data_IF_494729415854
#
_entry.id   IF_494729415854
#
_cell.length_a   1.000
_cell.length_b   1.000
_cell.length_c   1.000
_cell.angle_alpha   90.00
_cell.angle_beta   90.00
_cell.angle_gamma   90.00
#
_symmetry.space_group_name_H-M   'P 1'
#
loop_
_entity.id
_entity.type
_entity.pdbx_description
1 polymer ?
#
# COMPACT_ATOMS: atom_id res chain seq x y z
N UNK A 1 18.03 -68.18 6.92
CA UNK A 1 16.99 -68.13 7.05
C UNK A 1 17.27 -66.88 8.72
N UNK A 2 16.67 -65.71 8.61
CA UNK A 2 16.07 -64.98 9.71
C UNK A 2 15.09 -63.96 9.00
N UNK A 3 13.96 -64.41 9.89
CA UNK A 3 12.31 -63.57 9.33
C UNK A 3 12.23 -62.38 10.62
N UNK A 4 12.21 -61.25 10.47
CA UNK A 4 12.12 -60.34 10.82
C UNK A 4 10.47 -60.02 10.60
N UNK A 5 9.61 -59.85 12.20
CA UNK A 5 8.41 -59.71 12.16
C UNK A 5 8.35 -58.06 12.35
N UNK A 6 7.20 -58.00 11.02
CA UNK A 6 6.49 -56.57 11.60
C UNK A 6 5.00 -56.74 12.18
N UNK A 7 5.22 -55.66 12.96
CA UNK A 7 4.55 -55.16 14.16
C UNK A 7 3.18 -54.70 13.80
N UNK A 8 1.80 -55.24 14.34
CA UNK A 8 0.54 -54.59 13.45
C UNK A 8 0.10 -53.98 14.50
N UNK A 9 -0.03 -52.26 14.89
CA UNK A 9 -0.65 -51.48 16.05
C UNK A 9 -1.32 -50.23 15.38
N UNK A 10 -1.24 -49.99 13.77
CA UNK A 10 -2.14 -48.62 13.68
C UNK A 10 -3.56 -49.07 13.01
N UNK A 11 -4.30 -50.43 13.18
CA UNK A 11 -5.14 -51.01 12.60
C UNK A 11 -6.75 -50.70 13.45
N UNK A 12 -6.35 -50.41 14.35
CA UNK A 12 -7.98 -50.49 15.69
C UNK A 12 -8.23 -49.07 15.81
N UNK A 13 -7.39 -47.82 15.79
CA UNK A 13 -7.95 -46.72 15.91
C UNK A 13 -9.13 -45.72 14.83
N UNK A 14 -8.81 -46.30 13.42
CA UNK A 14 -9.76 -45.91 11.85
C UNK A 14 -11.16 -46.65 12.36
N UNK A 15 -11.19 -48.05 13.44
CA UNK A 15 -12.63 -48.28 13.46
C UNK A 15 -12.99 -47.77 14.20
N UNK A 16 -12.89 -47.16 15.86
CA UNK A 16 -13.43 -46.45 16.81
C UNK A 16 -13.97 -45.03 16.78
N UNK A 17 -13.53 -43.69 15.51
CA UNK A 17 -13.95 -42.87 15.20
C UNK A 17 -15.25 -42.98 14.08
N UNK A 18 -15.32 -44.36 13.46
CA UNK A 18 -16.70 -44.42 12.76
C UNK A 18 -17.97 -44.97 13.13
N UNK A 19 -17.63 -45.83 14.58
CA UNK A 19 -18.63 -46.45 15.41
C UNK A 19 -19.44 -45.02 16.21
N UNK A 20 -18.22 -43.80 16.45
CA UNK A 20 -19.34 -42.76 17.45
C UNK A 20 -20.13 -41.73 16.50
N UNK A 21 -19.74 -41.51 15.49
CA UNK A 21 -20.62 -40.74 14.97
C UNK A 21 -22.18 -41.01 14.21
N UNK A 22 -21.71 -42.54 14.29
CA UNK A 22 -23.15 -43.16 13.77
C UNK A 22 -24.49 -43.23 15.18
N UNK A 23 -23.87 -43.02 16.05
CA UNK A 23 -24.78 -43.77 17.39
C UNK A 23 -25.19 -42.14 17.89
N UNK A 24 -24.85 -40.40 17.89
CA UNK A 24 -24.93 -39.06 18.08
C UNK A 24 -26.07 -39.11 17.13
N UNK A 25 -26.02 -39.26 15.92
CA UNK A 25 -27.01 -38.84 14.69
C UNK A 25 -28.27 -39.89 15.02
N UNK A 26 -28.04 -40.94 15.39
CA UNK A 26 -29.39 -41.38 15.50
C UNK A 26 -30.39 -41.39 16.84
N UNK A 27 -29.53 -40.85 17.82
CA UNK A 27 -30.40 -41.08 18.88
C UNK A 27 -31.55 -39.22 18.85
N UNK A 28 -31.18 -38.10 18.15
CA UNK A 28 -31.73 -37.15 17.72
C UNK A 28 -32.80 -37.42 17.30
N UNK A 29 -33.01 -38.05 16.74
CA UNK A 29 -34.52 -38.93 15.70
C UNK A 29 -35.43 -39.94 16.39
N UNK A 30 -35.41 -39.78 17.68
CA UNK A 30 -36.27 -40.66 18.24
C UNK A 30 -36.96 -40.05 19.08
N UNK A 31 -37.63 -38.91 18.47
CA UNK A 31 -39.02 -38.21 19.94
C UNK A 31 -39.96 -37.82 18.12
N UNK A 32 -41.27 -38.13 18.68
CA UNK A 32 -42.68 -38.69 18.04
C UNK A 32 -43.28 -37.29 18.30
N UNK A 33 -42.55 -36.24 17.72
CA UNK A 33 -43.96 -34.57 17.59
C UNK A 33 -44.16 -34.75 15.71
N UNK A 34 -45.14 -34.59 15.80
CA UNK A 34 -46.03 -34.39 13.88
C UNK A 34 -45.80 -32.78 14.22
N UNK A 35 -44.52 -32.37 13.61
CA UNK A 35 -44.36 -30.44 13.64
C UNK A 35 -45.00 -30.20 11.88
N UNK A 36 -45.93 -29.20 12.24
CA UNK A 36 -46.85 -29.01 10.66
C UNK A 36 -45.64 -28.43 10.06
N UNK A 37 -45.34 -28.76 8.75
CA UNK A 37 -44.72 -27.92 7.78
C UNK A 37 -44.61 -26.59 7.58
N UNK A 38 -45.83 -25.89 8.06
CA UNK A 38 -46.42 -24.65 8.11
C UNK A 38 -45.69 -23.56 9.00
N UNK A 39 -45.20 -23.73 10.44
CA UNK A 39 -44.64 -23.11 11.04
C UNK A 39 -43.00 -23.13 11.19
N UNK A 40 -42.41 -24.10 9.76
CA UNK A 40 -41.20 -23.55 9.99
C UNK A 40 -40.56 -21.83 9.24
N UNK A 41 -41.48 -21.12 8.98
CA UNK A 41 -41.23 -20.44 8.01
C UNK A 41 -40.83 -18.81 8.57
N UNK A 42 -41.05 -19.14 10.41
CA UNK A 42 -41.84 -17.80 11.05
C UNK A 42 -39.76 -17.48 12.19
N UNK A 43 -38.69 -18.46 11.93
CA UNK A 43 -37.90 -18.13 12.72
C UNK A 43 -37.13 -17.66 11.72
N UNK A 44 -37.04 -16.84 10.59
CA UNK A 44 -36.56 -16.11 9.56
C UNK A 44 -35.74 -14.84 9.89
N UNK A 45 -36.27 -13.95 11.18
CA UNK A 45 -36.22 -12.95 11.19
C UNK A 45 -35.82 -12.18 12.95
N UNK A 46 -34.99 -12.63 13.17
CA UNK A 46 -34.10 -11.99 14.00
C UNK A 46 -32.64 -12.55 14.71
N UNK A 47 -31.71 -12.05 14.17
CA UNK A 47 -30.47 -12.18 14.12
C UNK A 47 -29.07 -11.52 13.78
N UNK A 48 -29.45 -10.44 12.78
CA UNK A 48 -28.46 -9.30 12.11
C UNK A 48 -28.12 -8.19 13.47
N UNK A 49 -27.13 -8.51 14.55
CA UNK A 49 -26.73 -7.65 15.12
C UNK A 49 -25.73 -7.92 15.80
N UNK A 50 -24.30 -7.61 15.82
CA UNK A 50 -22.98 -7.91 16.01
C UNK A 50 -22.60 -9.38 15.24
N UNK A 51 -21.92 -8.91 13.98
CA UNK A 51 -20.72 -9.18 13.28
C UNK A 51 -19.76 -8.55 14.02
N UNK A 52 -18.93 -8.27 14.95
CA UNK A 52 -17.68 -7.92 15.62
C UNK A 52 -16.99 -9.04 15.13
N UNK A 53 -15.73 -8.67 15.22
CA UNK A 53 -14.06 -9.24 14.71
C UNK A 53 -13.93 -10.71 14.04
N UNK A 54 -12.60 -10.56 13.28
CA UNK A 54 -11.96 -11.85 13.07
C UNK A 54 -12.67 -12.52 11.36
N UNK A 55 -12.68 -11.73 10.28
CA UNK A 55 -11.62 -12.84 9.03
C UNK A 55 -11.57 -11.47 8.32
N UNK A 56 -10.07 -10.91 8.30
CA UNK A 56 -9.28 -10.41 6.92
C UNK A 56 -9.84 -11.36 5.89
N UNK A 57 -10.81 -11.86 5.33
CA UNK A 57 -11.91 -12.95 3.74
C UNK A 57 -10.41 -12.69 2.96
N UNK A 58 -9.97 -13.99 2.47
CA UNK A 58 -9.30 -14.10 1.21
C UNK A 58 -10.09 -13.33 0.03
N UNK A 59 -9.72 -11.73 -0.15
CA UNK A 59 -9.26 -11.21 -1.38
C UNK A 59 -7.90 -11.76 -1.90
N UNK A 60 -7.73 -12.52 -2.46
CA UNK A 60 -7.06 -13.38 -3.63
C UNK A 60 -5.81 -12.24 -3.18
N UNK A 61 -4.73 -11.86 -2.60
CA UNK A 61 -3.92 -11.29 -2.26
C UNK A 61 -2.81 -11.34 -3.02
N UNK A 62 -2.17 -11.05 -4.42
CA UNK A 62 -1.24 -10.70 -4.98
C UNK A 62 -0.22 -11.52 -4.00
N UNK A 63 0.36 -12.25 -4.37
CA UNK A 63 1.67 -12.76 -3.52
C UNK A 63 3.03 -11.85 -3.86
N UNK A 64 3.61 -11.89 -2.23
CA UNK A 64 4.63 -10.77 -2.39
C UNK A 64 5.43 -10.77 -3.87
N UNK A 65 5.55 -12.05 -4.10
CA UNK A 65 6.42 -12.14 -5.41
C UNK A 65 6.36 -10.92 -6.37
N UNK A 66 4.72 -11.29 -6.37
CA UNK A 66 4.12 -10.40 -8.10
C UNK A 66 4.15 -9.26 -7.35
N UNK A 67 4.25 -8.18 -6.48
CA UNK A 67 4.23 -7.35 -6.13
C UNK A 67 6.15 -6.04 -6.63
N UNK A 68 6.17 -5.63 -7.44
CA UNK A 68 7.06 -5.33 -8.52
C UNK A 68 8.26 -4.30 -7.39
N UNK A 69 7.34 -3.57 -6.90
CA UNK A 69 8.11 -2.31 -5.86
C UNK A 69 7.27 -2.48 -4.68
N UNK A 70 8.05 -1.56 -3.35
CA UNK A 70 7.74 -1.23 -2.20
C UNK A 70 7.01 -0.45 -2.06
N UNK A 71 6.48 0.50 -3.19
CA UNK A 71 5.13 1.45 -3.63
C UNK A 71 4.14 0.80 -3.72
N UNK A 72 4.49 -0.38 -4.56
CA UNK A 72 3.29 -0.85 -5.30
C UNK A 72 2.45 -1.72 -4.06
N UNK A 73 3.41 -2.64 -3.14
CA UNK A 73 2.83 -2.86 -1.68
C UNK A 73 1.94 -2.30 -0.88
N UNK A 74 1.99 -0.30 -0.97
CA UNK A 74 1.48 0.54 -0.23
C UNK A 74 0.19 0.56 -0.70
N UNK A 75 0.01 0.67 -2.17
CA UNK A 75 -1.04 0.42 -2.26
C UNK A 75 -2.31 -0.68 -2.76
N UNK A 76 -1.29 -2.12 -3.16
CA UNK A 76 -1.85 -2.93 -3.44
C UNK A 76 -2.66 -3.64 -2.06
N UNK A 77 -2.01 -3.19 -0.63
CA UNK A 77 -2.11 -3.89 0.50
C UNK A 77 -2.93 -2.90 1.37
N UNK A 78 -3.20 -1.64 1.03
CA UNK A 78 -3.69 -0.29 1.18
C UNK A 78 -3.24 0.01 3.07
N UNK A 79 -2.17 -0.08 2.19
CA UNK A 79 -1.04 0.28 3.86
C UNK A 79 -1.31 1.86 4.13
N UNK A 80 -1.57 2.66 3.20
CA UNK A 80 -1.70 3.87 3.32
C UNK A 80 -3.79 4.01 2.34
N UNK A 81 -4.14 5.34 2.85
CA UNK A 81 -5.86 5.48 2.28
C UNK A 81 -5.26 5.99 1.16
N UNK A 82 -5.99 5.84 -0.40
CA UNK A 82 -5.59 6.43 -1.17
C UNK A 82 -5.68 7.91 -1.56
N UNK A 83 -6.38 8.42 -0.59
CA UNK A 83 -7.30 9.91 -0.68
C UNK A 83 -6.27 10.60 0.18
N UNK A 84 -5.46 9.74 1.27
CA UNK A 84 -4.59 10.23 2.00
C UNK A 84 -3.48 10.36 2.32
N UNK A 85 -2.74 9.42 1.76
CA UNK A 85 -1.56 9.11 1.64
C UNK A 85 -0.57 8.64 2.99
N UNK A 86 -2.08 8.41 4.17
CA UNK A 86 -2.03 8.11 5.62
C UNK A 86 -3.21 7.06 5.87
N UNK A 87 -3.01 6.37 7.27
CA UNK A 87 -4.37 5.58 7.29
C UNK A 87 -4.36 5.34 9.05
N UNK A 88 -5.02 5.68 9.43
CA UNK A 88 -5.69 5.45 10.68
C UNK A 88 -5.50 3.78 11.17
N UNK A 89 -4.78 3.50 12.28
CA UNK A 89 -4.12 2.30 13.35
C UNK A 89 -4.68 2.30 14.47
N UNK A 90 -5.36 1.06 14.88
CA UNK A 90 -5.69 0.89 16.42
C UNK A 90 -4.16 -0.17 16.78
N UNK A 91 -3.80 1.55 17.79
CA UNK A 91 -2.27 0.97 18.90
C UNK A 91 -2.88 0.54 20.09
N UNK A 92 -3.72 0.92 20.59
CA UNK A 92 -4.60 1.05 21.80
C UNK A 92 -5.58 0.63 21.96
N UNK A 93 -6.63 -0.44 22.93
CA UNK A 93 -8.02 -0.59 23.18
C UNK A 93 -7.72 -1.21 24.53
N UNK A 94 -9.05 -1.24 25.37
CA UNK A 94 -9.19 -1.43 26.59
C UNK A 94 -9.28 -2.99 26.33
N UNK A 95 -8.41 -4.07 27.56
CA UNK A 95 -8.66 -5.59 27.59
C UNK A 95 -8.07 -6.09 26.42
N UNK A 96 -7.40 -5.28 25.14
CA UNK A 96 -6.52 -6.31 24.51
C UNK A 96 -5.05 -6.37 25.08
N UNK A 97 -4.81 -7.47 24.99
CA UNK A 97 -3.10 -8.14 25.97
C UNK A 97 -2.37 -8.23 24.83
N UNK A 98 -2.57 -8.73 23.90
CA UNK A 98 -1.62 -9.43 22.99
C UNK A 98 -1.31 -8.53 21.58
N UNK A 99 0.06 -8.61 21.45
CA UNK A 99 0.22 -7.65 20.39
C UNK A 99 0.35 -7.91 19.25
N UNK A 100 -0.44 -9.01 18.81
CA UNK A 100 -0.55 -9.40 17.34
C UNK A 100 -2.15 -8.67 17.10
N UNK A 101 -2.90 -8.36 18.37
CA UNK A 101 -4.65 -7.65 17.89
C UNK A 101 -4.03 -6.03 17.69
N UNK A 102 -2.26 -5.27 18.02
CA UNK A 102 -2.50 -4.07 17.56
C UNK A 102 -1.91 -3.47 16.12
N UNK A 103 -2.67 -2.97 15.41
CA UNK A 103 -3.14 -2.79 13.60
C UNK A 103 -2.00 -1.99 13.51
N UNK A 104 -1.69 -1.25 14.45
CA UNK A 104 -0.25 -0.45 14.41
C UNK A 104 1.03 -0.84 13.71
N UNK A 105 1.09 -1.93 14.09
CA UNK A 105 2.21 -2.83 13.41
C UNK A 105 2.32 -3.63 12.43
N UNK A 106 1.12 -3.59 11.61
CA UNK A 106 0.63 -4.01 10.29
C UNK A 106 1.69 -3.37 8.91
N UNK A 107 1.61 -1.75 8.90
CA UNK A 107 2.68 -1.28 8.12
C UNK A 107 4.05 -2.09 7.75
N UNK A 108 4.46 -2.16 9.20
CA UNK A 108 6.02 -2.85 9.28
C UNK A 108 5.71 -4.14 9.10
N UNK A 109 5.10 -4.94 9.60
CA UNK A 109 5.43 -6.22 9.21
C UNK A 109 4.35 -6.59 7.43
N UNK A 110 4.09 -5.65 7.17
CA UNK A 110 3.92 -5.77 5.44
C UNK A 110 5.12 -5.85 4.55
N UNK A 111 5.60 -4.96 4.67
CA UNK A 111 7.27 -4.68 4.60
C UNK A 111 7.85 -5.74 4.59
N UNK A 112 8.29 -6.42 6.24
CA UNK A 112 9.17 -7.34 6.54
C UNK A 112 8.80 -8.69 5.62
N UNK A 113 7.64 -8.59 5.55
CA UNK A 113 7.09 -9.74 4.59
C UNK A 113 7.08 -9.79 3.22
N UNK A 114 7.20 -8.80 2.44
CA UNK A 114 7.52 -8.50 1.44
C UNK A 114 9.19 -8.92 1.26
N UNK A 115 10.07 -7.51 1.97
CA UNK A 115 11.43 -7.84 1.66
C UNK A 115 11.78 -9.51 2.52
N UNK A 116 11.02 -10.34 3.06
CA UNK A 116 11.44 -11.69 3.10
C UNK A 116 11.12 -12.59 1.89
N UNK A 117 9.80 -12.04 1.42
CA UNK A 117 9.44 -12.88 0.12
C UNK A 117 10.68 -12.60 -1.20
N UNK A 118 11.23 -11.63 -1.19
CA UNK A 118 11.87 -11.57 -2.23
C UNK A 118 13.57 -11.39 -1.60
N UNK A 119 13.67 -12.48 -0.38
CA UNK A 119 14.75 -13.18 0.03
C UNK A 119 15.99 -11.81 0.45
N UNK A 120 15.46 -10.46 1.38
CA UNK A 120 15.82 -9.78 1.61
C UNK A 120 15.84 -9.77 3.36
N UNK A 121 16.72 -9.28 4.44
CA UNK A 121 16.40 -8.95 5.38
C UNK A 121 16.01 -7.28 5.58
N UNK A 122 15.13 -6.94 6.37
CA UNK A 122 14.35 -6.00 6.97
C UNK A 122 15.09 -5.81 8.15
N UNK A 123 15.33 -4.27 8.41
CA UNK A 123 15.72 -4.21 9.47
C UNK A 123 15.43 -2.14 9.91
N UNK A 124 15.38 -1.56 11.05
CA UNK A 124 14.60 -0.76 11.57
C UNK A 124 16.34 -0.09 11.53
N UNK A 125 16.66 1.06 10.66
CA UNK A 125 17.24 1.84 10.57
C UNK A 125 17.39 3.07 11.89
N UNK A 126 16.41 3.31 11.97
CA UNK A 126 15.89 4.64 12.65
C UNK A 126 14.84 4.95 13.08
N UNK A 127 14.66 4.88 14.67
CA UNK A 127 13.26 4.86 15.45
C UNK A 127 12.45 6.52 15.02
N UNK A 128 11.34 6.30 14.66
CA UNK A 128 10.73 7.54 14.82
C UNK A 128 10.87 8.47 16.01
N UNK A 129 10.42 10.03 15.78
CA UNK A 129 10.85 11.04 17.10
C UNK A 129 9.44 11.60 17.14
N UNK A 130 8.91 11.15 16.65
CA UNK A 130 7.39 11.56 16.75
C UNK A 130 7.05 13.19 16.09
N UNK A 131 8.18 13.19 15.22
CA UNK A 131 8.22 15.18 15.07
C UNK A 131 7.09 15.67 14.21
N UNK A 132 6.40 14.85 13.86
CA UNK A 132 5.85 15.36 12.33
C UNK A 132 3.95 15.69 13.50
N UNK A 133 3.98 14.70 14.36
CA UNK A 133 2.54 14.78 15.09
C UNK A 133 2.54 16.71 15.88
N UNK A 134 1.67 16.94 15.81
CA UNK A 134 1.82 18.45 15.94
C UNK A 134 1.40 18.82 17.91
N UNK A 135 0.45 18.26 18.35
CA UNK A 135 0.61 17.59 19.91
C UNK A 135 1.35 17.35 20.59
N UNK A 136 2.20 18.01 22.06
CA UNK A 136 3.11 17.58 22.29
C UNK A 136 2.89 16.42 23.44
N UNK A 137 1.79 16.06 23.94
CA UNK A 137 1.07 15.59 24.71
C UNK A 137 1.05 13.81 24.26
N UNK A 138 0.17 14.07 22.93
CA UNK A 138 0.27 13.04 21.71
C UNK A 138 1.68 12.28 21.77
N UNK A 139 2.36 13.00 21.71
CA UNK A 139 4.12 12.83 21.01
C UNK A 139 4.78 12.03 22.70
N UNK A 140 4.28 12.87 23.76
CA UNK A 140 4.62 12.14 24.65
C UNK A 140 4.07 10.24 25.07
N UNK A 141 2.56 10.37 24.52
CA UNK A 141 1.70 9.39 24.70
C UNK A 141 2.47 8.20 23.85
N UNK A 142 2.54 8.44 22.60
CA UNK A 142 3.24 7.30 21.75
C UNK A 142 4.43 7.03 21.40
N UNK A 143 5.14 7.40 22.23
CA UNK A 143 6.37 7.33 22.82
C UNK A 143 6.48 6.42 23.80
N UNK A 144 5.64 5.99 24.58
CA UNK A 144 5.35 5.32 25.54
C UNK A 144 5.23 3.38 25.54
N UNK A 145 4.30 3.41 24.05
CA UNK A 145 3.96 2.32 23.69
C UNK A 145 4.82 1.92 22.79
N UNK A 146 5.11 0.52 23.35
CA UNK A 146 6.18 -0.46 22.55
C UNK A 146 6.01 -0.71 20.81
N UNK A 147 4.43 -0.67 20.66
CA UNK A 147 3.67 -1.11 19.28
C UNK A 147 4.22 -0.40 18.18
N UNK A 148 4.23 1.13 19.12
CA UNK A 148 4.42 2.27 18.10
C UNK A 148 6.22 2.20 17.58
N UNK A 149 7.43 2.33 19.04
CA UNK A 149 8.30 2.52 18.87
C UNK A 149 8.90 0.96 18.08
N UNK A 150 8.54 -0.04 17.62
CA UNK A 150 8.55 -1.06 16.70
C UNK A 150 7.45 -0.60 14.99
N UNK A 151 7.18 -0.33 15.79
CA UNK A 151 6.41 -0.08 13.76
C UNK A 151 6.66 0.75 13.30
N UNK A 152 7.05 2.20 14.24
CA UNK A 152 7.34 3.46 13.48
C UNK A 152 9.02 3.91 13.47
N UNK A 153 9.05 5.01 12.54
CA UNK A 153 10.87 5.49 11.98
C UNK A 153 10.91 4.66 10.46
N UNK A 154 12.34 4.50 10.14
CA UNK A 154 12.90 4.43 8.71
C UNK A 154 13.80 2.72 9.42
N UNK A 155 12.82 2.24 7.93
CA UNK A 155 13.02 1.16 7.98
C UNK A 155 14.27 0.38 6.24
N UNK A 156 15.27 -0.33 6.38
CA UNK A 156 15.70 -0.75 5.62
C UNK A 156 15.70 -2.59 4.85
N UNK A 157 14.97 -2.42 3.75
CA UNK A 157 15.45 -3.71 3.41
C UNK A 157 16.77 -3.62 2.61
N UNK A 158 17.62 -5.20 2.77
CA UNK A 158 18.41 -5.51 1.92
C UNK A 158 18.57 -6.86 1.32
N UNK A 159 18.29 -6.71 0.19
CA UNK A 159 18.09 -8.01 -0.68
C UNK A 159 19.69 -8.54 -0.83
N UNK A 160 19.49 -9.92 -1.34
CA UNK A 160 20.92 -10.70 -1.13
C UNK A 160 21.74 -10.36 -2.21
N UNK A 161 21.34 -9.72 -3.20
CA UNK A 161 21.55 -9.42 -4.72
C UNK A 161 22.31 -8.05 -4.95
N UNK A 162 22.66 -7.23 -3.50
CA UNK A 162 23.10 -6.36 -3.00
C UNK A 162 22.21 -4.61 -3.07
N UNK A 163 20.97 -5.16 -3.77
CA UNK A 163 19.73 -3.89 -3.97
C UNK A 163 19.25 -3.77 -2.67
N UNK A 164 19.02 -2.40 -2.38
CA UNK A 164 18.39 -1.70 -1.03
C UNK A 164 17.33 -0.71 -1.14
N UNK A 165 16.18 -0.79 -0.37
CA UNK A 165 15.23 0.37 -0.35
C UNK A 165 14.71 0.84 0.85
N UNK A 166 14.35 1.84 0.87
CA UNK A 166 14.31 2.32 2.98
C UNK A 166 12.78 2.62 2.76
N UNK A 167 12.02 2.71 3.74
CA UNK A 167 10.53 2.98 3.97
C UNK A 167 10.68 4.03 5.27
N UNK A 168 9.94 4.74 5.11
CA UNK A 168 9.85 5.87 6.52
C UNK A 168 8.09 5.36 6.83
N UNK A 169 8.12 4.91 7.93
CA UNK A 169 6.44 5.07 8.58
C UNK A 169 6.64 6.15 9.76
N UNK A 170 5.89 7.08 9.56
CA UNK A 170 5.44 8.13 10.96
C UNK A 170 4.61 8.19 11.20
N UNK A 171 4.32 9.07 12.22
CA UNK A 171 2.99 9.25 12.91
C UNK A 171 2.81 10.68 11.99
N UNK A 172 1.38 10.86 12.08
CA UNK A 172 0.98 12.68 11.46
C UNK A 172 0.53 13.12 12.67
N UNK A 173 -0.74 11.96 13.08
CA UNK A 173 -1.70 12.45 14.38
C UNK A 173 -1.84 11.45 14.70
N UNK A 174 -2.59 11.85 16.41
CA UNK A 174 -2.79 10.52 17.85
C UNK A 174 -4.45 11.29 18.07
N UNK A 175 -5.31 10.33 18.12
CA UNK A 175 -6.91 10.88 18.82
C UNK A 175 -7.75 9.49 19.50
N UNK A 176 -8.05 9.69 20.26
CA UNK A 176 -8.99 9.05 21.07
C UNK A 176 -10.18 8.83 20.11
N UNK A 177 -10.58 7.37 19.86
CA UNK A 177 -12.27 7.21 19.12
C UNK A 177 -12.95 7.69 20.03
N UNK A 178 -14.07 8.74 19.40
CA UNK A 178 -15.81 8.92 20.28
C UNK A 178 -16.18 7.59 20.97
N UNK A 179 -16.66 7.58 21.27
CA UNK A 179 -18.00 6.21 21.55
C UNK A 179 -16.77 4.79 21.79
N UNK A 180 -15.73 5.19 21.95
CA UNK A 180 -15.12 3.56 22.75
C UNK A 180 -14.67 3.29 23.63
N UNK A 181 -14.59 2.34 24.40
CA UNK A 181 -13.70 2.07 25.75
C UNK A 181 -12.42 2.25 25.95
N UNK A 182 -11.65 3.63 25.91
CA UNK A 182 -10.32 4.18 25.60
C UNK A 182 -10.24 3.28 24.27
N UNK A 183 -10.41 3.34 22.90
CA UNK A 183 -9.67 2.95 22.10
C UNK A 183 -9.00 4.32 21.84
N UNK A 184 -7.64 3.89 20.99
CA UNK A 184 -6.76 5.06 20.37
C UNK A 184 -6.24 4.61 19.16
N UNK A 185 -6.14 5.39 18.19
CA UNK A 185 -5.94 5.37 16.87
C UNK A 185 -4.57 6.64 16.71
N UNK A 186 -3.76 5.79 15.45
CA UNK A 186 -2.55 6.95 15.26
C UNK A 186 -2.85 6.68 13.80
N UNK A 187 -2.41 7.99 13.25
CA UNK A 187 -2.84 8.20 11.84
C UNK A 187 -1.31 7.92 11.41
N UNK A 188 -0.76 7.33 10.22
CA UNK A 188 0.56 6.57 10.18
C UNK A 188 0.80 6.60 8.22
N UNK A 189 1.83 7.20 8.11
CA UNK A 189 2.19 8.16 7.05
C UNK A 189 2.91 6.87 6.53
N UNK A 190 3.30 5.79 5.68
CA UNK A 190 4.24 5.17 4.92
C UNK A 190 4.83 5.40 3.77
N UNK A 191 6.20 6.09 3.20
CA UNK A 191 6.34 6.35 1.90
C UNK A 191 7.86 5.99 2.05
N UNK A 192 7.91 5.44 0.80
CA UNK A 192 9.60 4.99 0.55
C UNK A 192 10.48 5.87 -0.18
N UNK A 193 11.65 6.16 0.92
CA UNK A 193 12.30 6.70 0.53
C UNK A 193 13.67 6.58 -0.70
N UNK A 194 13.41 7.02 -1.85
CA UNK A 194 14.22 7.20 -2.69
C UNK A 194 15.64 7.76 -2.76
N UNK A 195 16.79 6.89 -2.07
CA UNK A 195 17.83 6.99 -1.64
C UNK A 195 18.52 8.55 -1.82
N UNK A 196 19.51 9.75 -1.74
CA UNK A 196 20.20 10.59 -2.62
C UNK A 196 21.31 9.81 -2.79
N UNK A 197 21.79 9.72 -3.66
CA UNK A 197 23.30 8.77 -4.17
C UNK A 197 24.07 8.76 -2.85
N UNK A 198 24.92 7.82 -3.06
CA UNK A 198 25.68 7.20 -2.05
C UNK A 198 27.10 8.51 -2.22
N UNK A 199 26.64 9.47 -1.00
CA UNK A 199 27.95 10.36 -0.56
C UNK A 199 29.18 9.69 -0.12
N UNK A 200 29.92 9.57 -1.64
CA UNK A 200 31.53 9.25 -1.26
C UNK A 200 32.01 9.56 -0.02
N UNK A 201 32.06 9.03 0.78
CA UNK A 201 32.70 8.65 2.46
C UNK A 201 34.19 8.91 1.87
N UNK A 202 34.78 10.20 1.31
CA UNK A 202 36.27 10.72 1.56
C UNK A 202 36.24 11.14 3.16
N UNK A 203 37.08 10.43 3.90
CA UNK A 203 37.85 10.98 5.22
C UNK A 203 37.87 12.39 5.12
N UNK A 204 37.40 13.36 6.12
CA UNK A 204 38.16 14.50 6.23
C UNK A 204 38.72 14.33 7.69
N UNK A 205 40.49 14.48 7.39
CA UNK A 205 41.18 14.68 8.58
C UNK A 205 41.05 16.14 8.90
N UNK A 206 40.85 16.42 10.63
CA UNK A 206 40.75 17.48 11.27
C UNK A 206 41.81 18.33 11.04
N UNK A 207 41.59 19.90 10.73
CA UNK A 207 42.48 20.28 10.77
C UNK A 207 42.14 21.99 11.84
N UNK A 208 42.69 22.13 13.01
CA UNK A 208 42.39 23.59 13.95
C UNK A 208 42.03 24.72 12.98
N UNK A 209 41.42 25.53 13.47
CA UNK A 209 41.39 26.67 13.79
C UNK A 209 42.42 28.41 13.50
N UNK A 210 41.80 28.89 12.74
CA UNK A 210 41.24 31.16 13.34
C UNK A 210 40.42 30.86 12.66
N UNK A 211 39.85 31.96 13.30
CA UNK A 211 39.53 33.81 13.53
C UNK A 211 39.86 34.38 12.56
N UNK A 212 38.84 35.69 11.85
CA UNK A 212 38.42 36.29 12.77
C UNK A 212 36.81 37.47 11.96
N UNK A 213 36.34 37.32 12.41
CA UNK A 213 35.27 39.40 12.15
C UNK A 213 34.90 39.19 10.89
N UNK A 214 33.72 39.64 10.93
CA UNK A 214 32.15 40.67 9.88
C UNK A 214 32.91 41.76 10.20
N UNK A 215 32.20 42.98 9.10
CA UNK A 215 31.21 43.38 8.95
C UNK A 215 30.90 44.00 7.45
N UNK A 216 29.25 43.81 7.03
CA UNK A 216 28.53 44.53 6.47
C UNK A 216 28.36 45.71 5.38
N UNK A 217 27.27 45.64 5.16
CA UNK A 217 26.98 46.50 4.28
C UNK A 217 26.78 46.95 2.77
N UNK A 218 25.20 46.62 1.85
CA UNK A 218 24.42 47.38 0.54
C UNK A 218 25.48 48.34 -0.18
N UNK A 219 25.54 47.80 -1.47
CA UNK A 219 24.06 48.38 -2.24
C UNK A 219 24.14 48.16 -4.01
N UNK A 220 22.84 48.15 -4.66
CA UNK A 220 22.28 48.75 -5.86
C UNK A 220 23.56 48.55 -6.93
N UNK A 221 23.26 48.35 -8.77
CA UNK A 221 22.10 48.63 -9.53
C UNK A 221 22.18 48.39 -10.50
N UNK A 222 21.41 47.94 -11.59
CA UNK A 222 21.34 47.90 -12.85
C UNK A 222 22.37 48.00 -13.97
N UNK A 223 22.60 47.00 -15.00
CA UNK A 223 22.19 47.50 -16.53
C UNK A 223 22.29 45.77 -17.53
N UNK A 224 21.23 45.36 -17.72
CA UNK A 224 20.83 45.57 -19.74
C UNK A 224 22.20 45.17 -20.39
N UNK A 225 22.39 43.87 -21.06
CA UNK A 225 21.06 43.73 -22.55
C UNK A 225 21.04 42.33 -23.14
N UNK A 226 19.61 42.28 -24.01
CA UNK A 226 19.91 41.17 -24.07
C UNK A 226 20.62 40.78 -25.84
N UNK A 227 20.54 39.74 -26.75
CA UNK A 227 20.78 39.11 -27.66
C UNK A 227 21.44 38.97 -28.37
N UNK A 228 21.56 37.87 -28.89
CA UNK A 228 21.16 36.94 -30.57
C UNK A 228 22.38 37.30 -31.27
N UNK A 229 23.42 35.93 -31.86
CA UNK A 229 23.44 35.36 -33.24
C UNK A 229 24.53 34.21 -33.28
N UNK A 230 23.78 32.96 -32.99
CA UNK A 230 23.82 32.04 -34.45
C UNK A 230 25.22 32.15 -35.56
N UNK A 231 25.84 30.90 -35.08
CA UNK A 231 26.38 30.23 -36.33
C UNK A 231 26.63 28.29 -36.19
N UNK A 232 25.98 28.07 -37.38
CA UNK A 232 26.24 26.51 -37.51
C UNK A 232 27.21 26.12 -37.82
N UNK A 233 28.55 25.36 -37.73
CA UNK A 233 27.78 23.66 -38.73
C UNK A 233 29.14 22.82 -38.89
N UNK A 234 29.10 21.86 -38.59
CA UNK A 234 29.63 20.42 -39.44
C UNK A 234 30.92 19.56 -38.49
N UNK A 235 30.52 17.96 -38.36
CA UNK A 235 31.34 16.52 -38.58
C UNK A 235 32.03 16.18 -38.02
N UNK A 236 33.17 15.13 -37.67
CA UNK A 236 32.62 13.89 -38.25
C UNK A 236 33.74 12.87 -37.12
N UNK A 237 32.82 11.84 -36.35
CA UNK A 237 33.37 11.05 -36.20
C UNK A 237 34.60 9.84 -35.48
N UNK A 238 34.67 9.43 -34.47
CA UNK A 238 35.20 8.12 -33.95
C UNK A 238 35.09 7.34 -32.75
N UNK A 239 34.25 6.13 -32.99
CA UNK A 239 34.24 4.75 -32.14
C UNK A 239 34.32 4.43 -31.16
N UNK A 240 33.20 4.07 -30.59
CA UNK A 240 32.70 2.70 -29.78
C UNK A 240 33.38 2.21 -28.85
N UNK A 241 32.94 1.88 -27.71
CA UNK A 241 33.09 1.20 -26.29
C UNK A 241 32.14 0.98 -24.92
N UNK A 242 31.09 0.34 -25.05
CA UNK A 242 30.03 0.66 -24.54
C UNK A 242 30.34 0.20 -22.95
N UNK A 243 29.65 1.14 -21.94
CA UNK A 243 30.08 0.80 -20.80
C UNK A 243 27.80 0.52 -20.29
N UNK A 244 27.68 -0.90 -20.23
CA UNK A 244 26.65 -1.48 -19.68
C UNK A 244 25.98 -0.21 -18.73
N UNK A 245 24.18 -0.49 -19.31
CA UNK A 245 22.82 0.73 -19.01
C UNK A 245 23.13 -0.10 -17.03
N UNK A 246 23.47 1.31 -16.75
CA UNK A 246 22.84 1.24 -15.42
C UNK A 246 21.33 1.50 -15.13
N UNK A 247 20.80 0.60 -15.27
CA UNK A 247 19.22 0.72 -14.83
C UNK A 247 18.83 2.11 -13.95
N UNK A 248 18.57 3.03 -14.57
CA UNK A 248 18.16 4.36 -14.20
C UNK A 248 16.85 4.01 -13.31
N UNK A 249 16.93 3.94 -12.15
CA UNK A 249 15.59 4.41 -11.12
C UNK A 249 14.86 5.07 -11.28
N UNK A 250 13.61 4.62 -12.21
CA UNK A 250 12.91 5.59 -12.69
C UNK A 250 11.91 6.44 -12.03
N UNK A 251 11.94 7.55 -11.85
CA UNK A 251 11.32 8.19 -11.19
C UNK A 251 9.65 8.20 -10.60
N UNK A 252 9.40 8.08 -9.48
CA UNK A 252 7.65 7.88 -9.28
C UNK A 252 6.70 8.41 -10.38
N UNK A 253 7.27 9.70 -10.70
CA UNK A 253 6.36 10.76 -12.28
C UNK A 253 6.75 9.74 -13.58
N UNK A 254 8.01 9.71 -13.89
CA UNK A 254 7.92 8.33 -15.00
C UNK A 254 7.44 7.21 -14.98
N UNK A 255 7.19 6.68 -13.56
CA UNK A 255 6.48 5.36 -13.38
C UNK A 255 5.48 5.50 -13.80
N UNK A 256 4.47 6.24 -12.86
CA UNK A 256 3.01 6.88 -13.18
C UNK A 256 2.39 6.87 -14.78
N UNK A 257 3.82 7.83 -15.53
CA UNK A 257 3.35 8.09 -16.83
C UNK A 257 3.51 6.90 -17.42
N UNK A 258 4.36 5.89 -17.37
CA UNK A 258 5.03 4.90 -18.26
C UNK A 258 3.08 3.92 -17.76
N UNK A 259 2.59 3.56 -16.24
CA UNK A 259 1.96 2.75 -16.40
C UNK A 259 0.77 3.53 -17.06
N UNK A 260 0.31 4.74 -16.82
CA UNK A 260 -0.81 5.60 -17.82
C UNK A 260 -0.90 5.32 -19.22
N UNK A 261 0.17 5.62 -19.92
CA UNK A 261 0.57 5.08 -20.95
C UNK A 261 0.27 3.67 -21.08
N UNK A 262 0.92 3.03 -20.64
CA UNK A 262 0.45 1.66 -21.22
C UNK A 262 -0.94 1.10 -20.77
N UNK A 263 -1.82 1.70 -20.08
CA UNK A 263 -2.94 1.32 -19.58
C UNK A 263 -4.07 2.19 -20.62
N UNK A 264 -3.66 2.84 -20.99
CA UNK A 264 -4.33 3.76 -22.22
C UNK A 264 -4.30 3.32 -24.02
N UNK A 265 -3.17 2.70 -23.64
CA UNK A 265 -2.93 2.10 -25.07
C UNK A 265 -3.82 0.70 -25.52
N UNK A 266 -3.58 -0.06 -24.18
CA UNK A 266 -3.88 -1.25 -24.34
C UNK A 266 -6.02 -1.21 -24.03
N UNK A 267 -6.03 -0.30 -23.16
CA UNK A 267 -7.43 -0.03 -23.46
C UNK A 267 -8.17 0.17 -24.63
N UNK A 268 -7.62 1.19 -25.29
CA UNK A 268 -8.19 1.69 -26.25
C UNK A 268 -8.10 0.51 -27.72
N UNK A 269 -7.13 -0.25 -27.67
CA UNK A 269 -6.68 -1.52 -28.56
C UNK A 269 -7.79 -2.31 -27.98
N UNK A 270 -7.91 -2.73 -27.08
CA UNK A 270 -8.97 -3.55 -26.52
C UNK A 270 -7.84 -4.96 -26.35
N UNK A 271 -6.50 -5.00 -26.15
CA UNK A 271 -5.64 -5.83 -25.65
C UNK A 271 -5.70 -6.00 -23.99
N UNK A 272 -5.46 -7.27 -23.37
CA UNK A 272 -5.01 -7.36 -22.33
C UNK A 272 -6.17 -6.06 -21.21
N UNK A 273 -6.98 -6.24 -21.33
CA UNK A 273 -8.17 -5.02 -20.69
C UNK A 273 -7.88 -5.63 -19.03
N UNK A 274 -7.83 -6.54 -18.63
CA UNK A 274 -7.72 -6.59 -17.22
C UNK A 274 -6.20 -5.82 -16.88
N UNK A 275 -5.23 -6.08 -17.27
CA UNK A 275 -4.12 -5.55 -16.87
C UNK A 275 -3.94 -4.33 -17.13
N UNK A 276 -4.47 -4.25 -18.42
CA UNK A 276 -4.51 -2.43 -18.60
C UNK A 276 -5.39 -1.83 -17.65
N UNK A 277 -6.40 -1.77 -17.18
CA UNK A 277 -7.28 -1.52 -15.77
C UNK A 277 -6.45 -1.85 -14.31
N UNK A 278 -5.78 -2.44 -14.11
CA UNK A 278 -4.65 -3.18 -13.42
C UNK A 278 -4.16 -1.32 -13.19
N UNK A 279 -2.91 -1.92 -14.26
CA UNK A 279 -1.82 -0.12 -14.54
C UNK A 279 -2.87 0.95 -14.65
N UNK A 280 -3.86 1.27 -15.06
CA UNK A 280 -4.65 2.20 -14.57
C UNK A 280 -4.97 2.40 -13.30
N UNK A 281 -5.46 1.98 -12.77
CA UNK A 281 -5.71 1.86 -11.34
C UNK A 281 -4.35 2.06 -10.41
N UNK A 282 -3.03 1.33 -11.10
CA UNK A 282 -1.84 1.94 -10.27
C UNK A 282 -1.50 3.45 -10.47
N UNK A 283 -1.36 4.09 -11.61
CA UNK A 283 -1.40 5.30 -12.14
C UNK A 283 -2.02 6.03 -11.52
N UNK A 284 -3.47 5.66 -11.24
CA UNK A 284 -4.44 6.83 -10.37
C UNK A 284 -3.67 6.56 -9.17
N UNK A 285 -3.68 5.33 -8.80
CA UNK A 285 -3.10 5.47 -7.24
C UNK A 285 -1.81 6.07 -6.41
N UNK A 286 -0.85 6.26 -7.45
CA UNK A 286 -0.04 7.40 -7.21
C UNK A 286 0.02 8.83 -6.53
N UNK A 287 -1.63 9.34 -7.21
CA UNK A 287 -2.02 10.44 -6.69
C UNK A 287 -1.33 11.73 -7.35
N UNK A 288 -1.87 12.96 -7.05
CA UNK A 288 -1.38 13.74 -7.84
C UNK A 288 0.36 14.17 -7.52
N UNK A 289 1.47 13.58 -8.60
CA UNK A 289 2.64 14.43 -8.22
C UNK A 289 3.15 16.01 -8.52
N UNK A 290 3.48 16.50 -8.12
CA UNK A 290 4.68 17.68 -8.23
C UNK A 290 5.11 17.49 -9.50
N UNK A 291 5.51 18.52 -10.53
CA UNK A 291 6.42 19.27 -11.11
C UNK A 291 6.42 18.27 -12.64
N UNK A 292 5.28 17.87 -12.90
CA UNK A 292 4.90 17.25 -14.06
C UNK A 292 3.51 17.39 -14.76
N UNK A 293 3.54 17.11 -16.17
CA UNK A 293 1.83 17.36 -16.60
C UNK A 293 0.94 16.28 -15.82
N UNK A 294 1.58 15.36 -14.43
CA UNK A 294 0.86 15.03 -13.48
C UNK A 294 -0.36 15.22 -13.45
N UNK A 295 -0.86 16.64 -13.39
CA UNK A 295 -2.28 16.79 -13.04
C UNK A 295 -2.96 16.37 -13.89
N UNK A 296 -2.74 16.20 -15.05
CA UNK A 296 -3.36 15.68 -16.45
C UNK A 296 -3.11 13.87 -16.36
N UNK A 297 -1.78 13.11 -16.23
CA UNK A 297 -1.33 12.15 -15.42
C UNK A 297 -2.84 11.90 -14.41
N UNK A 298 -2.74 11.97 -13.38
CA UNK A 298 -3.44 11.16 -12.26
C UNK A 298 -5.04 11.41 -12.48
N UNK A 299 -5.62 12.78 -13.29
CA UNK A 299 -6.88 12.69 -13.82
C UNK A 299 -7.53 11.88 -14.62
N UNK A 300 -6.72 11.85 -15.79
CA UNK A 300 -7.05 10.77 -17.01
C UNK A 300 -6.17 9.42 -16.51
N UNK A 301 -5.98 9.07 -15.81
CA UNK A 301 -5.43 7.47 -15.42
C UNK A 301 -6.49 7.50 -14.44
N UNK A 302 -7.73 8.34 -13.53
CA UNK A 302 -8.79 8.06 -13.38
C UNK A 302 -9.97 8.01 -13.88
N UNK A 303 -10.28 8.62 -15.23
CA UNK A 303 -10.76 8.59 -16.03
C UNK A 303 -10.91 6.60 -16.53
N UNK A 304 -9.97 6.22 -16.75
CA UNK A 304 -9.38 5.37 -17.61
C UNK A 304 -9.81 4.02 -16.70
N UNK A 305 -9.77 4.51 -14.80
CA UNK A 305 -10.25 3.26 -14.07
C UNK A 305 -11.50 3.25 -13.95
N UNK A 306 -12.09 4.73 -14.43
CA UNK A 306 -13.75 4.77 -14.04
C UNK A 306 -14.44 3.66 -15.48
N UNK A 307 -13.92 3.94 -16.66
CA UNK A 307 -14.33 3.26 -17.33
C UNK A 307 -13.76 1.64 -17.58
N UNK A 308 -12.57 1.47 -16.89
CA UNK A 308 -12.62 -0.12 -16.35
C UNK A 308 -13.52 -0.62 -15.68
N UNK A 309 -14.06 0.27 -14.27
CA UNK A 309 -14.97 -0.15 -13.47
C UNK A 309 -16.69 -0.32 -14.18
N UNK A 310 -16.63 0.95 -15.08
CA UNK A 310 -18.01 0.82 -15.98
C UNK A 310 -18.16 0.01 -17.36
N UNK A 311 -16.92 -0.55 -18.32
CA UNK A 311 -16.98 -1.10 -19.37
C UNK A 311 -16.01 -2.31 -19.73
N UNK A 312 -15.31 -2.63 -18.59
CA UNK A 312 -14.70 -3.86 -19.23
C UNK A 312 -15.29 -4.94 -17.65
N UNK A 313 -16.21 -6.22 -17.89
CA UNK A 313 -16.38 -6.74 -17.26
C UNK A 313 -15.51 -7.71 -16.28
N UNK A 314 -15.20 -8.24 -17.25
CA UNK A 314 -13.69 -8.99 -16.54
C UNK A 314 -12.96 -8.26 -15.18
N UNK A 315 -12.73 -7.03 -15.28
CA UNK A 315 -11.96 -5.96 -14.17
C UNK A 315 -13.54 -5.79 -13.36
N UNK A 316 -14.41 -4.66 -13.59
CA UNK A 316 -15.96 -4.46 -12.94
C UNK A 316 -15.89 -5.59 -11.97
N UNK A 317 -16.03 -7.08 -12.18
CA UNK A 317 -16.81 -8.40 -11.61
C UNK A 317 -16.21 -8.42 -10.05
N UNK A 318 -14.41 -7.94 -10.13
CA UNK A 318 -14.10 -7.91 -9.06
C UNK A 318 -14.33 -6.76 -8.08
N UNK A 319 -15.34 -6.23 -8.28
CA UNK A 319 -16.02 -5.06 -7.07
C UNK A 319 -17.53 -5.53 -6.78
N UNK A 320 -17.85 -5.07 -5.59
CA UNK A 320 -19.03 -5.54 -5.21
C UNK A 320 -20.39 -4.28 -5.58
N UNK A 321 -19.21 -2.96 -5.62
CA UNK A 321 -19.90 -1.84 -6.76
C UNK A 321 -19.45 -1.01 -7.60
N UNK A 322 -18.69 -1.30 -8.65
CA UNK A 322 -18.07 -0.99 -9.54
C UNK A 322 -18.52 0.18 -9.97
N UNK A 323 -20.12 0.72 -10.37
CA UNK A 323 -20.42 1.25 -10.75
C UNK A 323 -20.45 2.94 -9.95
N UNK A 324 -20.71 2.28 -8.14
CA UNK A 324 -20.53 3.26 -7.56
C UNK A 324 -18.88 3.78 -7.35
N UNK A 325 -17.87 2.93 -7.12
CA UNK A 325 -16.71 3.56 -7.36
C UNK A 325 -16.17 4.21 -8.30
N UNK A 326 -16.78 4.00 -9.68
CA UNK A 326 -16.28 4.91 -10.47
C UNK A 326 -17.15 6.12 -10.81
N UNK A 327 -18.41 6.13 -10.28
CA UNK A 327 -18.88 7.65 -9.31
C UNK A 327 -18.38 8.23 -8.86
N UNK A 328 -17.65 7.73 -7.61
CA UNK A 328 -17.00 8.35 -6.82
C UNK A 328 -15.67 8.96 -7.43
N UNK A 329 -14.86 8.43 -7.99
CA UNK A 329 -13.74 8.69 -8.83
C UNK A 329 -14.04 9.85 -9.82
N UNK A 330 -15.31 9.40 -10.31
CA UNK A 330 -15.67 10.72 -11.00
C UNK A 330 -15.98 12.12 -10.93
N UNK A 331 -17.00 11.63 -9.51
CA UNK A 331 -16.87 13.19 -8.78
C UNK A 331 -15.86 13.90 -8.49
N UNK A 332 -14.75 13.32 -7.91
CA UNK A 332 -13.60 13.80 -6.99
C UNK A 332 -12.96 14.56 -8.84
N UNK A 333 -12.91 13.54 -9.48
CA UNK A 333 -12.40 14.77 -10.72
C UNK A 333 -13.10 15.58 -11.17
N UNK A 334 -14.13 16.09 -10.89
CA UNK A 334 -14.97 16.96 -12.00
C UNK A 334 -15.19 17.98 -10.86
N UNK A 335 -15.25 17.55 -9.51
CA UNK A 335 -15.43 18.95 -8.50
C UNK A 335 -14.21 19.70 -7.91
N UNK A 336 -12.92 18.50 -7.98
CA UNK A 336 -11.57 18.86 -7.52
C UNK A 336 -10.69 19.54 -8.68
N UNK A 337 -10.51 18.63 -9.62
CA UNK A 337 -10.04 18.98 -11.09
C UNK A 337 -10.78 19.37 -11.53
N UNK A 338 -12.03 19.75 -12.15
CA UNK A 338 -12.97 20.40 -12.90
C UNK A 338 -12.86 19.61 -14.42
N UNK A 339 -12.84 18.43 -14.46
CA UNK A 339 -12.17 17.74 -15.03
C UNK A 339 -13.12 17.27 -16.37
N UNK A 340 -13.12 17.85 -17.64
CA UNK A 340 -14.83 17.88 -18.58
C UNK A 340 -14.79 16.65 -18.88
N UNK A 341 -13.65 15.73 -19.10
CA UNK A 341 -14.33 14.20 -19.50
C UNK A 341 -14.88 13.25 -18.17
N UNK A 342 -14.45 14.05 -17.01
CA UNK A 342 -15.28 13.27 -15.92
C UNK A 342 -16.88 13.51 -15.93
N UNK A 343 -17.43 15.29 -16.18
CA UNK A 343 -18.50 15.42 -15.82
C UNK A 343 -19.05 14.68 -16.71
N UNK A 344 -18.63 15.10 -18.04
CA UNK A 344 -19.45 13.93 -19.02
C UNK A 344 -19.72 12.65 -19.33
N UNK A 345 -18.80 11.60 -18.41
CA UNK A 345 -19.10 10.26 -17.80
C UNK A 345 -20.12 10.39 -16.69
N UNK A 346 -20.07 10.75 -15.98
CA UNK A 346 -21.01 11.06 -14.75
C UNK A 346 -22.43 11.76 -15.50
N UNK A 347 -22.46 12.51 -16.76
CA UNK A 347 -23.75 12.45 -17.71
C UNK A 347 -24.27 11.44 -17.48
N UNK A 348 -23.68 10.83 -18.73
CA UNK A 348 -23.78 9.35 -18.73
C UNK A 348 -24.16 8.35 -18.03
N UNK A 349 -23.98 8.48 -17.11
CA UNK A 349 -24.02 7.29 -16.00
C UNK A 349 -25.16 7.14 -14.59
N UNK A 350 -26.20 8.39 -15.56
CA UNK A 350 -27.57 9.02 -15.12
C UNK A 350 -28.74 7.71 -15.67
#
# INVERSE_FOLDING_TARGET
MRQTKINNKNSYLSLLFYELSANVFMRVFKSKVVVNYKILCVFGVLGSVLQGCTSLGNIAQAPFKNIASPQELIVERKINDSDKNSKEYVYHTVGVKNEKDIEALYPRSMFSQYCQAHGGRFSQTQKSSFSLVKDPWAKKLLRTYNSLKQGTGTFRCQLNNGEQWLVSIEALSERKLPNSNDTRVVNLQSKVLTEPAPRSMTPITPSKKAVTKAPVIKAEVKKEEESKKEVELKKENKVEVPPKAAKAVETPQQQQAKLYVSARRDINSGRNQVAACNSAQRAYNYGRLPGSDASNVYTESGILVARCLTGIPSYSSRFSNPKGQAKYVLQNLAKNHNHTGAKNMLKQMK
#
